data_IF_621748639635
#
_entry.id   IF_621748639635
#
_cell.length_a   1.000
_cell.length_b   1.000
_cell.length_c   1.000
_cell.angle_alpha   90.00
_cell.angle_beta   90.00
_cell.angle_gamma   90.00
#
_symmetry.space_group_name_H-M   'P 1'
#
loop_
_entity.id
_entity.type
_entity.pdbx_description
1 polymer ?
#
# COMPACT_ATOMS: atom_id res chain seq x y z
N UNK A 1 -5.16 -25.02 15.37
CA UNK A 1 -6.01 -24.03 16.42
C UNK A 1 -5.34 -23.75 17.19
N UNK A 2 -4.91 -22.23 17.64
CA UNK A 2 -3.99 -21.99 18.22
C UNK A 2 -5.28 -21.68 20.01
N UNK A 3 -4.58 -22.20 20.99
CA UNK A 3 -5.20 -22.04 22.26
C UNK A 3 -6.00 -20.94 22.63
N UNK A 4 -6.83 -21.10 23.59
CA UNK A 4 -7.62 -19.38 23.67
C UNK A 4 -6.42 -19.20 25.54
N UNK A 5 -6.34 -17.91 25.77
CA UNK A 5 -5.71 -17.14 26.58
C UNK A 5 -6.68 -17.55 27.86
N UNK A 6 -5.86 -17.56 29.54
CA UNK A 6 -7.03 -17.94 30.24
C UNK A 6 -7.74 -16.55 30.78
N UNK A 7 -8.42 -16.35 31.46
CA UNK A 7 -9.18 -15.20 31.99
C UNK A 7 -8.30 -14.55 33.00
N UNK A 8 -8.54 -12.84 33.57
CA UNK A 8 -7.96 -12.08 34.22
C UNK A 8 -8.46 -12.64 35.22
N UNK A 9 -7.62 -12.45 36.86
CA UNK A 9 -7.94 -12.56 37.91
C UNK A 9 -8.51 -11.41 38.62
N UNK A 10 -9.54 -11.47 39.45
CA UNK A 10 -9.95 -10.51 40.35
C UNK A 10 -8.85 -9.91 41.56
N UNK A 11 -8.33 -9.29 41.28
CA UNK A 11 -7.90 -8.04 42.79
C UNK A 11 -9.13 -7.21 43.25
N UNK A 12 -9.07 -7.70 44.08
CA UNK A 12 -10.62 -6.59 45.36
C UNK A 12 -9.66 -5.77 45.46
N UNK A 13 -11.02 -4.73 46.27
CA UNK A 13 -10.88 -3.13 45.94
C UNK A 13 -10.30 -2.84 47.23
N UNK A 14 -10.10 -1.61 47.14
CA UNK A 14 -9.58 -0.35 48.09
C UNK A 14 -9.99 1.21 47.74
N UNK A 15 -11.32 1.33 48.35
CA UNK A 15 -11.40 2.69 48.22
C UNK A 15 -11.05 3.76 48.94
N UNK A 16 -10.41 5.12 48.61
CA UNK A 16 -10.09 6.21 48.84
C UNK A 16 -10.67 7.59 48.22
N UNK A 17 -11.31 8.17 48.80
CA UNK A 17 -11.86 9.63 48.75
C UNK A 17 -11.90 10.37 47.07
N UNK A 18 -13.31 10.85 47.16
CA UNK A 18 -12.71 11.94 45.47
C UNK A 18 -12.64 13.51 46.23
N UNK A 19 -11.54 13.70 45.95
CA UNK A 19 -11.35 15.68 46.02
C UNK A 19 -10.53 16.07 44.31
N UNK A 20 -11.39 16.61 43.95
CA UNK A 20 -11.25 18.23 42.82
C UNK A 20 -9.58 17.82 41.78
N UNK A 21 -9.48 17.62 40.69
CA UNK A 21 -9.28 18.17 39.69
C UNK A 21 -7.45 18.83 39.38
N UNK A 22 -7.00 18.79 38.78
CA UNK A 22 -5.83 19.49 38.40
C UNK A 22 -4.83 18.57 37.25
N UNK A 23 -4.63 19.28 36.24
CA UNK A 23 -4.28 19.01 34.77
C UNK A 23 -3.53 17.64 34.45
N UNK A 24 -4.17 16.87 33.79
CA UNK A 24 -4.15 15.45 33.35
C UNK A 24 -2.24 15.60 32.53
N UNK A 25 -1.35 15.50 32.93
CA UNK A 25 -0.03 15.18 32.76
C UNK A 25 -0.18 13.94 31.82
N UNK A 26 0.29 14.49 29.93
CA UNK A 26 -0.01 12.95 29.25
C UNK A 26 1.22 12.77 29.93
N UNK A 27 1.94 11.79 30.73
CA UNK A 27 3.36 10.95 31.00
C UNK A 27 3.44 10.38 29.38
N UNK A 28 4.79 11.07 28.76
CA UNK A 28 4.88 10.28 27.85
C UNK A 28 5.61 8.91 28.56
N UNK A 29 5.14 8.13 27.42
CA UNK A 29 5.99 6.71 27.53
C UNK A 29 7.11 7.00 27.31
N UNK A 30 8.30 5.99 28.10
CA UNK A 30 9.67 6.15 27.62
C UNK A 30 9.61 5.34 26.67
N UNK A 31 10.74 6.37 26.05
CA UNK A 31 11.09 5.71 23.87
C UNK A 31 11.68 4.81 23.97
N UNK A 32 10.44 3.54 23.76
CA UNK A 32 10.79 2.30 23.54
C UNK A 32 11.28 2.19 22.23
N UNK A 33 12.64 1.13 22.48
CA UNK A 33 13.32 0.70 21.35
C UNK A 33 12.53 0.72 19.67
N UNK A 34 12.65 1.14 19.03
CA UNK A 34 11.67 0.80 17.78
C UNK A 34 11.79 -0.32 17.50
N UNK A 35 10.25 -1.18 16.91
CA UNK A 35 10.01 -2.29 16.88
C UNK A 35 9.79 -2.46 15.30
N UNK A 36 10.34 -3.01 14.17
CA UNK A 36 9.77 -3.45 13.11
C UNK A 36 8.49 -4.08 13.28
N UNK A 37 7.60 -2.67 12.11
CA UNK A 37 6.74 -3.93 11.50
C UNK A 37 6.40 -4.65 10.14
N UNK A 38 5.94 -5.73 10.98
CA UNK A 38 5.68 -7.03 10.01
C UNK A 38 4.82 -6.88 9.20
N UNK A 39 5.93 -5.88 7.78
CA UNK A 39 5.40 -5.50 6.42
C UNK A 39 4.66 -7.36 5.91
N UNK A 40 3.42 -7.38 5.04
CA UNK A 40 3.28 -8.34 4.09
C UNK A 40 3.95 -8.38 2.69
N UNK A 41 3.59 -8.80 1.56
CA UNK A 41 3.96 -8.87 0.02
C UNK A 41 4.62 -7.38 0.20
N UNK A 42 5.30 -6.65 -0.57
CA UNK A 42 5.20 -5.56 -0.91
C UNK A 42 5.11 -4.87 -2.21
N UNK A 43 4.09 -3.87 -2.20
CA UNK A 43 3.47 -3.23 -3.67
C UNK A 43 4.22 -2.32 -4.48
N UNK A 44 4.10 -3.07 -5.02
CA UNK A 44 5.07 -2.22 -6.78
C UNK A 44 3.55 -1.71 -7.58
N UNK A 45 3.52 -0.17 -7.64
CA UNK A 45 2.18 0.30 -8.41
C UNK A 45 3.27 1.24 -9.93
N UNK A 46 2.71 0.28 -11.06
CA UNK A 46 3.25 1.06 -12.58
C UNK A 46 2.17 1.93 -12.98
N UNK A 47 2.33 3.05 -13.12
CA UNK A 47 1.46 3.53 -13.80
C UNK A 47 1.92 3.83 -15.27
N UNK A 48 0.91 3.35 -16.09
CA UNK A 48 1.00 3.53 -17.31
C UNK A 48 0.21 4.80 -18.15
N UNK A 49 0.71 4.92 -19.56
CA UNK A 49 -0.50 5.81 -20.49
C UNK A 49 -0.41 5.26 -21.29
N UNK A 50 -1.75 5.65 -21.95
CA UNK A 50 -2.21 4.52 -23.11
C UNK A 50 -2.59 6.06 -24.06
N UNK A 51 -1.64 5.23 -24.93
CA UNK A 51 -1.97 6.46 -26.48
C UNK A 51 -1.89 5.71 -27.48
N UNK A 52 -3.38 5.76 -28.09
CA UNK A 52 -3.29 4.90 -29.27
C UNK A 52 -3.29 3.55 -28.77
N UNK A 53 -2.21 2.95 -29.65
CA UNK A 53 -2.28 1.73 -29.58
C UNK A 53 -1.04 1.78 -28.88
N UNK A 54 -0.07 2.23 -28.35
CA UNK A 54 1.20 2.05 -27.50
C UNK A 54 0.63 2.61 -25.98
N UNK A 55 1.63 1.37 -25.34
CA UNK A 55 1.77 1.51 -23.61
C UNK A 55 3.03 2.62 -23.39
N UNK A 56 2.92 3.46 -22.79
CA UNK A 56 3.89 4.21 -21.93
C UNK A 56 4.33 3.84 -21.07
N UNK A 57 5.11 3.15 -20.09
CA UNK A 57 5.18 3.20 -18.43
C UNK A 57 5.97 4.65 -18.07
N UNK A 58 5.59 5.07 -16.82
CA UNK A 58 6.14 6.29 -15.99
C UNK A 58 5.75 7.23 -16.56
N UNK A 59 4.45 7.68 -17.71
CA UNK A 59 4.46 8.92 -17.75
C UNK A 59 4.98 10.32 -17.36
N UNK A 60 5.82 11.25 -17.89
CA UNK A 60 6.17 12.50 -17.53
C UNK A 60 4.90 13.39 -17.92
N UNK A 61 5.29 14.17 -16.84
CA UNK A 61 3.99 15.61 -17.08
C UNK A 61 3.21 15.93 -18.51
N UNK A 62 4.43 16.23 -19.03
CA UNK A 62 3.89 16.52 -20.74
C UNK A 62 3.45 15.43 -21.31
N UNK A 63 4.07 14.06 -21.04
CA UNK A 63 3.41 12.51 -21.68
C UNK A 63 1.56 12.62 -21.15
N UNK A 64 1.91 12.74 -19.90
CA UNK A 64 0.34 12.83 -18.85
C UNK A 64 -0.56 13.75 -20.04
N UNK A 65 -0.62 14.65 -20.10
CA UNK A 65 -1.04 15.74 -20.84
C UNK A 65 -2.03 15.36 -22.36
N UNK A 66 -0.98 14.24 -22.61
CA UNK A 66 -1.22 13.70 -24.28
C UNK A 66 -2.79 12.39 -24.00
N UNK A 67 -2.53 12.33 -22.75
CA UNK A 67 -3.04 10.54 -22.54
C UNK A 67 -4.41 10.72 -22.36
N UNK A 68 -5.52 10.54 -23.07
CA UNK A 68 -7.06 10.00 -22.87
C UNK A 68 -6.92 9.34 -21.51
N UNK A 69 -6.37 8.19 -21.09
CA UNK A 69 -6.55 7.37 -20.11
C UNK A 69 -5.23 6.86 -19.84
N UNK A 70 -5.17 6.48 -18.23
CA UNK A 70 -3.90 6.17 -17.29
C UNK A 70 -4.58 4.69 -16.76
N UNK A 71 -3.78 3.75 -16.85
CA UNK A 71 -3.65 2.52 -15.89
C UNK A 71 -2.63 2.32 -15.05
N UNK A 72 -3.03 2.02 -13.86
CA UNK A 72 -2.01 1.54 -12.37
C UNK A 72 -2.98 0.42 -12.53
N UNK A 73 -1.53 -0.33 -12.60
CA UNK A 73 -1.53 -2.05 -12.29
C UNK A 73 -0.41 -2.00 -10.84
N UNK A 74 -0.77 -2.67 -9.82
CA UNK A 74 -0.07 -2.96 -8.96
C UNK A 74 -0.01 -4.50 -8.57
N UNK A 75 1.58 -4.58 -8.75
CA UNK A 75 2.13 -5.54 -8.78
C UNK A 75 3.18 -6.44 -7.39
N UNK A 76 3.15 -7.03 -6.68
CA UNK A 76 4.07 -8.14 -5.83
C UNK A 76 5.44 -7.69 -6.20
N UNK A 77 6.21 -8.14 -5.62
CA UNK A 77 7.99 -8.33 -5.98
C UNK A 77 7.38 -9.90 -6.64
N UNK A 78 6.88 -10.75 -6.10
CA UNK A 78 7.12 -12.22 -7.56
C UNK A 78 6.37 -11.76 -8.72
N UNK A 79 5.63 -10.18 -9.14
CA UNK A 79 4.84 -10.18 -10.10
C UNK A 79 3.71 -10.82 -10.40
N UNK A 80 2.90 -11.00 -9.32
CA UNK A 80 1.30 -11.62 -8.63
C UNK A 80 0.82 -9.95 -8.93
N UNK A 81 -0.14 -10.02 -9.30
CA UNK A 81 -1.41 -9.07 -9.97
C UNK A 81 -1.90 -8.48 -8.23
N UNK A 82 -1.94 -7.48 -7.31
CA UNK A 82 -2.40 -7.18 -6.78
C UNK A 82 -4.00 -6.13 -6.40
N UNK A 83 -3.91 -5.48 -7.55
CA UNK A 83 -4.88 -4.64 -8.01
C UNK A 83 -4.67 -3.91 -9.65
N UNK A 84 -5.58 -3.49 -10.26
CA UNK A 84 -5.80 -2.80 -11.42
C UNK A 84 -6.63 -1.41 -11.12
N UNK A 85 -6.22 -0.13 -11.61
CA UNK A 85 -7.36 1.03 -11.63
C UNK A 85 -6.89 1.59 -12.90
N UNK A 86 -8.18 1.98 -13.73
CA UNK A 86 -7.89 2.67 -14.89
C UNK A 86 -8.45 4.32 -14.31
N UNK A 87 -7.56 5.26 -14.61
CA UNK A 87 -8.00 6.65 -14.09
C UNK A 87 -8.45 7.50 -15.69
N UNK A 88 -9.31 7.72 -16.13
CA UNK A 88 -10.31 8.26 -17.29
C UNK A 88 -11.53 8.13 -17.42
N UNK A 89 -12.39 9.15 -17.72
CA UNK A 89 -13.59 9.09 -18.00
C UNK A 89 -13.93 8.53 -19.28
N UNK A 90 -12.81 8.69 -20.27
CA UNK A 90 -13.46 9.01 -21.67
C UNK A 90 -13.44 7.34 -21.71
N UNK A 91 -14.24 6.99 -22.50
CA UNK A 91 -14.78 5.61 -23.23
C UNK A 91 -13.62 4.37 -23.93
N UNK A 92 -12.66 5.16 -24.18
CA UNK A 92 -11.66 4.34 -24.62
C UNK A 92 -11.01 3.00 -24.46
N UNK A 93 -11.64 2.44 -25.33
CA UNK A 93 -11.70 0.96 -24.54
C UNK A 93 -10.09 1.14 -24.19
N UNK A 94 -9.54 0.62 -23.16
CA UNK A 94 -8.13 0.15 -22.65
C UNK A 94 -8.43 -1.58 -23.58
N UNK A 95 -7.94 -1.48 -24.65
CA UNK A 95 -7.34 -2.94 -25.42
C UNK A 95 -6.67 -4.01 -24.64
N UNK A 96 -7.70 -5.16 -24.29
CA UNK A 96 -7.29 -6.04 -23.44
C UNK A 96 -6.04 -6.62 -23.88
N UNK A 97 -5.46 -6.52 -25.13
CA UNK A 97 -3.89 -6.79 -25.52
C UNK A 97 -3.10 -5.48 -24.93
N UNK A 98 -3.05 -4.13 -24.77
CA UNK A 98 -2.73 -2.98 -24.11
C UNK A 98 -3.10 -3.52 -22.43
N UNK A 99 -3.56 -3.91 -21.78
CA UNK A 99 -3.73 -3.66 -20.38
C UNK A 99 -2.95 -4.84 -20.12
N UNK A 100 -2.93 -6.43 -20.67
CA UNK A 100 -2.17 -7.51 -20.83
C UNK A 100 -0.74 -6.92 -20.62
N UNK A 101 -0.10 -6.59 -22.17
CA UNK A 101 1.03 -5.87 -21.94
C UNK A 101 1.49 -4.96 -20.69
N UNK A 102 0.36 -3.61 -19.66
CA UNK A 102 0.67 -3.47 -18.62
C UNK A 102 1.05 -3.98 -17.65
N UNK A 103 0.43 -4.91 -17.77
CA UNK A 103 0.62 -6.25 -16.38
C UNK A 103 2.12 -6.85 -16.69
N UNK A 104 2.31 -7.21 -18.08
CA UNK A 104 3.51 -7.90 -18.13
C UNK A 104 5.05 -7.11 -17.48
N UNK A 105 4.21 -5.34 -18.28
CA UNK A 105 5.40 -4.63 -17.65
C UNK A 105 5.69 -4.22 -16.23
N UNK A 106 4.53 -4.20 -15.62
CA UNK A 106 4.49 -3.99 -14.16
C UNK A 106 5.12 -5.04 -13.16
N UNK A 107 5.16 -6.59 -13.73
CA UNK A 107 5.83 -7.66 -12.90
C UNK A 107 6.90 -7.67 -13.28
N UNK A 108 7.37 -7.15 -14.91
CA UNK A 108 9.21 -6.80 -14.71
C UNK A 108 9.70 -5.88 -13.58
N UNK A 109 9.24 -4.98 -13.97
CA UNK A 109 9.59 -3.76 -13.46
C UNK A 109 9.74 -4.18 -11.98
N UNK A 110 8.16 -4.56 -11.38
CA UNK A 110 8.29 -5.05 -9.55
C UNK A 110 9.71 -6.12 -9.15
N UNK A 111 9.92 -6.97 -10.14
CA UNK A 111 11.58 -7.70 -9.98
C UNK A 111 12.51 -6.96 -9.61
N UNK A 112 12.70 -5.96 -10.99
CA UNK A 112 13.64 -5.13 -10.68
C UNK A 112 13.89 -4.31 -9.69
N UNK A 113 12.60 -3.42 -9.43
CA UNK A 113 12.84 -2.86 -8.05
C UNK A 113 13.07 -3.52 -7.10
N UNK A 114 12.51 -4.49 -6.41
CA UNK A 114 12.35 -5.29 -5.86
C UNK A 114 13.81 -5.61 -5.16
N UNK A 115 14.66 -6.12 -6.28
CA UNK A 115 16.15 -6.32 -6.33
C UNK A 115 16.65 -5.31 -5.50
N UNK A 116 16.62 -3.79 -5.98
CA UNK A 116 17.38 -2.99 -5.49
C UNK A 116 17.08 -2.56 -4.28
N UNK A 117 15.82 -2.84 -3.49
CA UNK A 117 15.47 -2.57 -2.32
C UNK A 117 15.93 -3.97 -1.60
N UNK A 118 15.97 -4.61 -1.17
CA UNK A 118 16.88 -5.59 -1.01
C UNK A 118 18.74 -5.73 -0.43
N UNK A 119 18.93 -4.76 -0.69
CA UNK A 119 20.39 -4.07 -1.03
C UNK A 119 20.76 -2.69 -0.08
#
# INVERSE_FOLDING_TARGET
LPAARPPPEEGGGGGGDPTAAAGGEFALLPDEEPTCLPLGPLPFPLTVGLFKDTVIPDPSLLEESLFDSQVTVVTNEEGMLCGVRKAGGGGAPAGGEALGEAIALAAQRARALAALLQN
#
